data_IF_515446946056
#
_entry.id   IF_515446946056
#
_cell.length_a   1.000
_cell.length_b   1.000
_cell.length_c   1.000
_cell.angle_alpha   90.00
_cell.angle_beta   90.00
_cell.angle_gamma   90.00
#
_symmetry.space_group_name_H-M   'P 1'
#
loop_
_entity.id
_entity.type
_entity.pdbx_description
1 polymer ?
#
# COMPACT_ATOMS: atom_id res chain seq x y z
N UNK A 1 -7.14 -3.89 -4.13
CA UNK A 1 -7.69 -3.00 -3.62
C UNK A 1 -9.01 -3.93 -3.08
N UNK A 2 -9.44 -5.23 -3.22
CA UNK A 2 -10.19 -6.12 -2.44
C UNK A 2 -9.65 -6.30 -1.02
N UNK A 3 -8.14 -6.88 -1.42
CA UNK A 3 -7.74 -7.53 -0.07
C UNK A 3 -7.20 -6.04 0.61
N UNK A 4 -7.21 -5.10 1.01
CA UNK A 4 -7.03 -3.95 1.75
C UNK A 4 -8.50 -3.61 2.31
N UNK A 5 -9.65 -3.56 1.24
CA UNK A 5 -10.77 -3.37 2.36
C UNK A 5 -11.04 -4.72 3.23
N UNK A 6 -10.94 -5.68 2.71
CA UNK A 6 -11.59 -6.76 3.50
C UNK A 6 -10.30 -6.64 5.00
N UNK A 7 -9.47 -6.56 4.59
CA UNK A 7 -8.22 -6.25 5.72
C UNK A 7 -8.97 -5.11 6.83
N UNK A 8 -9.41 -4.23 6.90
CA UNK A 8 -9.80 -3.21 7.43
C UNK A 8 -11.39 -3.03 7.75
N UNK A 9 -11.77 -3.28 7.06
CA UNK A 9 -13.68 -4.17 7.61
C UNK A 9 -13.18 -5.29 8.26
N UNK A 10 -12.40 -5.93 8.47
CA UNK A 10 -12.29 -7.62 9.47
C UNK A 10 -11.35 -6.23 11.30
N UNK A 11 -11.49 -4.88 10.54
CA UNK A 11 -11.23 -4.34 12.46
C UNK A 11 -9.30 -3.87 12.23
N UNK A 12 -8.84 -4.50 10.92
CA UNK A 12 -7.51 -3.93 10.48
C UNK A 12 -6.80 -2.85 10.23
N UNK A 13 -5.70 -2.13 11.20
CA UNK A 13 -5.25 -0.87 10.86
C UNK A 13 -4.59 -0.68 9.70
N UNK A 14 -4.92 -0.55 9.02
CA UNK A 14 -3.94 -0.52 7.62
C UNK A 14 -2.85 0.95 7.76
N UNK A 15 -3.25 2.16 8.53
CA UNK A 15 -2.47 3.05 8.95
C UNK A 15 -0.99 3.07 9.69
N UNK A 16 -1.22 2.24 10.49
CA UNK A 16 -0.04 1.59 11.60
C UNK A 16 0.43 -0.08 11.33
N UNK A 17 -0.47 -0.63 10.64
CA UNK A 17 -0.25 -2.30 10.69
C UNK A 17 -0.16 -2.69 9.09
N UNK A 18 0.60 -1.85 7.85
CA UNK A 18 0.55 -1.78 6.69
C UNK A 18 -0.04 -3.51 6.04
N UNK A 19 -0.81 -3.78 5.31
CA UNK A 19 -1.16 -5.34 4.51
C UNK A 19 0.07 -5.67 3.57
N UNK A 20 1.00 -6.75 3.91
CA UNK A 20 1.01 -7.01 2.51
C UNK A 20 1.01 -7.97 1.95
N UNK A 21 1.11 -8.08 0.48
CA UNK A 21 -0.04 -9.30 -0.12
C UNK A 21 0.82 -9.92 -1.64
N UNK A 22 0.83 -10.81 -1.27
CA UNK A 22 1.63 -11.52 -2.30
C UNK A 22 1.34 -11.65 -3.92
N UNK A 23 1.68 -11.44 -4.63
CA UNK A 23 1.31 -11.04 -6.22
C UNK A 23 1.18 -12.72 -6.79
N UNK A 24 -0.28 -12.89 -7.45
CA UNK A 24 -0.61 -14.01 -7.81
C UNK A 24 0.25 -14.56 -8.98
N UNK A 25 0.76 -14.12 -9.80
CA UNK A 25 1.48 -14.42 -11.07
C UNK A 25 2.93 -14.07 -11.08
N UNK A 26 3.81 -13.36 -10.17
CA UNK A 26 5.18 -13.25 -9.76
C UNK A 26 5.56 -13.91 -8.37
N UNK A 27 4.44 -14.12 -7.78
CA UNK A 27 4.90 -14.43 -6.59
C UNK A 27 5.54 -13.17 -5.26
N UNK A 28 5.87 -12.31 -6.05
CA UNK A 28 6.40 -11.08 -5.09
C UNK A 28 5.48 -10.53 -4.15
N UNK A 29 5.98 -9.96 -3.48
CA UNK A 29 5.63 -9.22 -1.96
C UNK A 29 5.23 -7.56 -2.77
N UNK A 30 4.29 -7.25 -2.15
CA UNK A 30 3.35 -5.94 -2.67
C UNK A 30 2.95 -5.23 -1.49
N UNK A 31 3.66 -4.13 -0.99
CA UNK A 31 3.58 -3.28 -0.01
C UNK A 31 2.36 -2.54 -0.07
N UNK A 32 1.23 -2.72 0.70
CA UNK A 32 -0.02 -1.80 0.30
C UNK A 32 0.85 -0.83 0.95
N UNK A 33 1.28 -0.17 2.05
CA UNK A 33 1.41 1.00 3.08
C UNK A 33 1.96 2.14 1.95
N UNK A 34 1.78 1.72 0.25
CA UNK A 34 1.92 3.56 -0.51
C UNK A 34 0.82 3.72 -0.50
N UNK A 35 -0.35 3.09 -0.25
CA UNK A 35 -1.35 3.70 -0.32
C UNK A 35 -2.52 4.48 0.85
N UNK A 36 -1.56 3.93 2.19
CA UNK A 36 -1.56 4.98 3.13
C UNK A 36 -1.82 6.02 3.16
N UNK A 37 -3.12 6.84 3.54
CA UNK A 37 -2.93 8.46 3.49
C UNK A 37 -2.00 9.15 4.45
N UNK A 38 -1.51 8.48 5.43
CA UNK A 38 -0.70 9.19 6.40
C UNK A 38 0.92 9.24 5.82
N UNK A 39 1.11 8.14 4.58
CA UNK A 39 2.52 8.10 4.07
C UNK A 39 2.77 9.43 3.99
N UNK A 40 4.22 9.63 3.92
CA UNK A 40 5.13 10.97 4.07
C UNK A 40 5.28 11.25 2.88
N UNK A 41 4.48 12.39 2.00
CA UNK A 41 5.67 12.32 0.77
C UNK A 41 6.54 12.75 0.45
N UNK A 42 7.07 11.55 -0.86
CA UNK A 42 8.76 11.31 -1.15
C UNK A 42 9.12 12.74 -1.71
N UNK A 43 9.86 13.95 -1.12
CA UNK A 43 10.33 15.26 -1.55
C UNK A 43 11.28 14.98 -2.95
N UNK A 44 11.81 13.93 -2.72
CA UNK A 44 12.96 13.57 -4.34
C UNK A 44 11.76 13.03 -5.38
N UNK A 45 10.75 13.59 -5.40
CA UNK A 45 9.45 12.71 -6.84
C UNK A 45 9.23 14.34 -6.92
N UNK A 46 9.65 14.61 -8.41
CA UNK A 46 9.16 15.37 -9.22
C UNK A 46 7.56 15.76 -9.18
N UNK A 47 6.77 14.21 -8.53
CA UNK A 47 5.02 14.46 -9.04
C UNK A 47 4.69 13.90 -10.78
N UNK A 48 6.04 13.96 -11.16
CA UNK A 48 5.28 13.58 -12.71
C UNK A 48 6.18 11.71 -12.99
N UNK A 49 5.20 11.48 -14.07
CA UNK A 49 5.42 9.77 -14.39
C UNK A 49 6.85 9.47 -15.17
N UNK A 50 7.55 10.34 -15.52
CA UNK A 50 8.80 10.50 -15.99
C UNK A 50 10.07 11.31 -14.71
N UNK A 51 9.39 11.48 -13.51
CA UNK A 51 10.54 11.80 -12.93
C UNK A 51 10.24 13.69 -12.80
#
# INVERSE_FOLDING_TARGET
MAKLIDYVEGGGDHDTHPLVVTGSHTGLPIDLATFSRKRQRNEDSSGTVMG
#
